data_IF_901065208675
#
_entry.id   IF_901065208675
#
_cell.length_a   1.000
_cell.length_b   1.000
_cell.length_c   1.000
_cell.angle_alpha   90.00
_cell.angle_beta   90.00
_cell.angle_gamma   90.00
#
_symmetry.space_group_name_H-M   'P 1'
#
loop_
_entity.id
_entity.type
_entity.pdbx_description
1 polymer ?
#
# COMPACT_ATOMS: atom_id res chain seq x y z
N UNK A 1 -2.41 -1.90 -21.35
CA UNK A 1 -1.29 -1.43 -19.99
C UNK A 1 -1.58 -2.33 -18.68
N UNK A 2 -0.82 -3.33 -18.46
CA UNK A 2 -1.27 -4.08 -16.70
C UNK A 2 -0.62 -3.19 -15.65
N UNK A 3 -1.28 -3.42 -14.74
CA UNK A 3 -0.85 -1.83 -13.54
C UNK A 3 0.40 -2.50 -12.86
N UNK A 4 1.04 -4.03 -13.56
CA UNK A 4 2.27 -4.42 -12.76
C UNK A 4 3.36 -3.06 -13.98
N UNK A 5 2.97 -3.64 -15.26
CA UNK A 5 4.13 -2.83 -16.36
C UNK A 5 3.81 -1.32 -15.63
N UNK A 6 2.98 -0.80 -15.77
CA UNK A 6 3.28 0.64 -15.00
C UNK A 6 3.85 0.92 -13.83
N UNK A 7 3.43 -0.04 -12.80
CA UNK A 7 4.55 -0.07 -11.60
C UNK A 7 6.14 -0.60 -12.00
N UNK A 8 6.23 -1.17 -12.80
CA UNK A 8 7.16 -1.57 -12.79
C UNK A 8 8.18 -0.27 -14.14
N UNK A 9 7.74 0.31 -15.05
CA UNK A 9 8.05 1.62 -15.29
C UNK A 9 8.63 2.63 -14.13
N UNK A 10 7.41 2.76 -12.94
CA UNK A 10 8.27 3.54 -12.21
C UNK A 10 8.97 2.99 -11.21
N UNK A 11 9.30 2.11 -11.13
CA UNK A 11 10.61 1.83 -10.21
C UNK A 11 11.75 1.91 -10.95
N UNK A 12 11.64 1.13 -12.55
CA UNK A 12 12.87 1.60 -13.70
C UNK A 12 13.43 3.29 -13.63
N UNK A 13 12.49 4.06 -13.48
CA UNK A 13 13.01 5.85 -13.31
C UNK A 13 13.70 5.60 -11.80
N UNK A 14 12.79 5.43 -10.80
CA UNK A 14 13.60 5.32 -9.14
C UNK A 14 14.96 4.62 -9.50
N UNK A 15 15.06 3.67 -9.95
CA UNK A 15 16.31 3.06 -10.37
C UNK A 15 17.78 3.92 -10.85
N UNK A 16 17.17 4.36 -11.75
CA UNK A 16 18.27 5.61 -12.40
C UNK A 16 18.66 6.39 -11.34
N UNK A 17 17.94 7.36 -10.59
CA UNK A 17 18.11 7.84 -9.16
C UNK A 17 18.93 9.32 -10.07
N UNK A 18 19.41 10.25 -9.30
CA UNK A 18 20.00 11.41 -9.51
C UNK A 18 18.35 12.78 -9.70
N UNK A 19 18.61 14.22 -9.65
CA UNK A 19 17.60 14.88 -9.86
C UNK A 19 16.31 15.07 -10.87
N UNK A 20 16.94 14.23 -12.03
CA UNK A 20 16.16 14.07 -13.15
C UNK A 20 15.39 13.07 -13.13
N UNK A 21 15.69 11.88 -12.61
CA UNK A 21 14.68 10.72 -12.04
C UNK A 21 13.91 11.17 -10.92
N UNK A 22 14.17 12.10 -9.98
CA UNK A 22 13.08 12.77 -9.37
C UNK A 22 12.21 13.90 -9.87
N UNK A 23 12.35 14.50 -10.60
CA UNK A 23 11.50 15.73 -11.50
C UNK A 23 10.86 14.62 -12.16
N UNK A 24 11.41 14.18 -12.58
CA UNK A 24 10.13 12.95 -13.55
C UNK A 24 8.94 12.13 -12.47
N UNK A 25 9.84 11.74 -11.60
CA UNK A 25 8.80 10.80 -10.68
C UNK A 25 7.72 12.16 -10.28
N UNK A 26 7.81 12.98 -9.68
CA UNK A 26 7.22 14.13 -8.94
C UNK A 26 6.11 14.03 -10.64
N UNK A 27 6.57 14.68 -11.62
CA UNK A 27 5.55 14.51 -12.65
C UNK A 27 4.48 13.03 -13.20
N UNK A 28 4.61 11.66 -12.94
CA UNK A 28 4.53 10.77 -13.46
C UNK A 28 3.54 10.60 -11.67
N UNK A 29 3.56 10.80 -10.50
CA UNK A 29 3.11 10.50 -9.21
C UNK A 29 1.75 11.89 -9.65
N UNK A 30 1.84 13.05 -10.55
CA UNK A 30 0.44 14.38 -10.41
C UNK A 30 0.22 13.60 -11.83
N UNK A 31 0.45 12.57 -12.39
CA UNK A 31 -0.12 12.42 -13.73
C UNK A 31 -1.32 11.04 -13.06
N UNK A 32 -2.99 11.44 -13.38
CA UNK A 32 -3.39 10.59 -12.62
C UNK A 32 -3.58 9.14 -13.06
N UNK A 33 -2.94 9.03 -14.04
CA UNK A 33 -3.18 7.52 -14.59
C UNK A 33 -1.96 6.61 -14.12
N UNK A 34 -0.78 7.62 -14.09
CA UNK A 34 0.44 6.76 -13.28
C UNK A 34 0.52 6.56 -11.91
N UNK A 35 -0.55 7.52 -11.04
CA UNK A 35 -0.81 7.69 -9.70
C UNK A 35 -1.88 6.58 -9.64
N UNK A 36 -2.99 6.32 -10.34
CA UNK A 36 -4.03 5.71 -9.53
C UNK A 36 -3.43 3.92 -9.87
N UNK A 37 -2.64 4.04 -11.13
CA UNK A 37 -2.32 2.37 -11.66
C UNK A 37 -1.18 1.69 -10.41
N UNK A 38 -0.45 3.02 -10.10
CA UNK A 38 0.76 2.44 -9.21
C UNK A 38 0.08 2.15 -7.52
N UNK A 39 -0.87 2.76 -7.20
CA UNK A 39 -2.04 2.49 -6.04
C UNK A 39 -2.79 1.56 -6.08
N UNK A 40 -3.53 1.08 -7.56
CA UNK A 40 -4.10 -0.14 -7.72
C UNK A 40 -2.86 -1.77 -7.71
N UNK A 41 -1.79 -1.48 -8.06
CA UNK A 41 -0.87 -2.72 -8.15
C UNK A 41 -0.31 -2.88 -6.71
N UNK A 42 -0.47 -1.72 -6.14
CA UNK A 42 0.32 -1.77 -4.27
C UNK A 42 -0.68 -2.31 -3.48
N UNK A 43 -2.37 -1.97 -3.64
CA UNK A 43 -3.55 -2.57 -3.12
C UNK A 43 -3.46 -4.35 -3.53
N UNK A 44 -3.07 -4.45 -4.37
CA UNK A 44 -3.08 -5.56 -5.08
C UNK A 44 -2.25 -6.90 -4.66
N UNK A 45 -1.08 -6.09 -4.26
CA UNK A 45 0.41 -6.98 -3.10
C UNK A 45 -0.41 -6.93 -1.91
N UNK A 46 -1.03 -5.70 -1.18
CA UNK A 46 -1.26 -6.11 -0.27
C UNK A 46 -2.25 -7.34 -0.01
N UNK A 47 -3.57 -7.45 -0.89
CA UNK A 47 -4.20 -8.27 -1.11
C UNK A 47 -3.71 -9.57 -1.11
N UNK A 48 -3.10 -9.88 -2.09
CA UNK A 48 -2.08 -11.31 -2.19
C UNK A 48 -1.39 -11.50 -1.37
N UNK A 49 -0.94 -10.31 -0.37
CA UNK A 49 -0.11 -10.97 1.09
C UNK A 49 -1.02 -11.39 2.25
N UNK A 50 -2.30 -10.83 2.43
CA UNK A 50 -3.37 -10.98 2.78
C UNK A 50 -3.83 -12.61 2.79
N UNK A 51 -4.24 -12.48 1.51
CA UNK A 51 -5.02 -13.80 1.20
C UNK A 51 -3.66 -15.31 1.59
N UNK A 52 -2.31 -15.05 1.23
CA UNK A 52 -1.22 -15.96 1.49
C UNK A 52 -1.31 -16.22 3.04
N UNK A 53 -1.30 -15.16 3.79
CA UNK A 53 -0.96 -15.44 4.92
C UNK A 53 -2.92 -15.50 5.88
N UNK A 54 -3.52 -16.45 5.04
CA UNK A 54 -4.81 -15.86 5.76
C UNK A 54 -5.45 -16.45 7.24
N UNK A 55 -4.74 -17.59 7.71
CA UNK A 55 -4.79 -17.98 8.68
C UNK A 55 -4.16 -16.95 10.26
N UNK A 56 -3.16 -16.49 9.76
CA UNK A 56 -2.87 -15.44 10.77
C UNK A 56 -3.65 -13.93 10.86
N UNK A 57 -3.82 -13.59 9.06
CA UNK A 57 -4.83 -12.21 9.48
C UNK A 57 -6.28 -12.27 9.75
N UNK A 58 -6.88 -13.51 9.49
CA UNK A 58 -8.34 -13.96 10.15
C UNK A 58 -8.53 -13.56 11.17
N UNK A 59 -7.37 -13.20 12.41
CA UNK A 59 -8.18 -13.00 13.64
C UNK A 59 -8.18 -11.70 13.85
N UNK A 60 -7.50 -10.74 12.99
CA UNK A 60 -7.31 -9.08 12.91
C UNK A 60 -8.62 -8.53 11.94
N UNK A 61 -9.42 -9.46 11.58
CA UNK A 61 -10.51 -9.20 10.89
C UNK A 61 -12.06 -9.06 11.21
N UNK A 62 -13.01 -7.64 11.66
CA UNK A 62 -14.52 -7.73 12.11
C UNK A 62 -15.37 -8.36 11.23
N UNK A 63 -16.40 -8.85 11.75
CA UNK A 63 -17.70 -8.81 11.47
C UNK A 63 -17.83 -10.01 10.78
N UNK A 64 -17.08 -11.64 11.27
CA UNK A 64 -17.48 -13.22 10.61
C UNK A 64 -17.31 -12.87 8.83
N UNK A 65 -16.41 -11.92 8.42
CA UNK A 65 -15.32 -12.04 6.91
C UNK A 65 -14.35 -12.69 6.70
N UNK A 66 -14.96 -13.65 6.07
CA UNK A 66 -13.55 -14.00 4.84
C UNK A 66 -12.36 -13.00 4.74
N UNK A 67 -10.63 -13.89 5.00
CA UNK A 67 -9.54 -12.75 4.48
C UNK A 67 -10.06 -12.09 2.77
N UNK A 68 -10.86 -13.13 1.92
CA UNK A 68 -11.05 -13.05 0.83
C UNK A 68 -12.23 -11.95 0.76
N UNK A 69 -13.14 -12.42 1.31
CA UNK A 69 -13.88 -11.04 1.30
C UNK A 69 -13.80 -9.95 1.62
N UNK A 70 -13.02 -9.56 2.68
CA UNK A 70 -12.11 -8.55 3.20
C UNK A 70 -11.44 -8.17 1.90
N UNK A 71 -10.60 -8.56 1.25
CA UNK A 71 -9.99 -8.43 0.59
C UNK A 71 -10.65 -7.37 -0.62
N UNK A 72 -11.86 -8.00 -1.17
CA UNK A 72 -12.11 -7.57 -2.13
C UNK A 72 -13.12 -6.35 -1.91
N UNK A 73 -14.01 -6.32 -0.92
CA UNK A 73 -14.63 -5.15 -0.12
C UNK A 73 -13.79 -3.82 0.51
N UNK A 74 -12.45 -4.24 1.18
CA UNK A 74 -11.51 -3.09 1.62
C UNK A 74 -10.38 -2.91 1.30
N UNK A 75 -9.80 -3.99 0.48
CA UNK A 75 -8.53 -3.89 0.53
C UNK A 75 -8.29 -3.59 -1.35
N UNK A 76 -8.77 -4.01 -2.43
CA UNK A 76 -8.78 -3.93 -3.75
C UNK A 76 -9.45 -2.98 -4.41
N UNK A 77 -10.71 -2.69 -4.31
CA UNK A 77 -11.76 -1.08 -4.34
C UNK A 77 -10.58 -0.03 -4.14
N UNK A 78 -10.33 1.06 -5.09
CA UNK A 78 -10.05 2.37 -5.15
C UNK A 78 -10.53 3.04 -4.12
N UNK A 79 -10.51 4.19 -3.54
CA UNK A 79 -10.90 5.16 -2.78
C UNK A 79 -11.38 4.61 -0.96
N UNK A 80 -11.24 3.30 -1.22
CA UNK A 80 -11.22 2.50 0.12
C UNK A 80 -10.12 3.14 1.09
N UNK A 81 -10.31 3.21 2.35
CA UNK A 81 -9.85 3.72 3.69
C UNK A 81 -8.81 2.70 3.86
N UNK A 82 -7.36 2.71 4.37
CA UNK A 82 -6.37 1.65 4.50
C UNK A 82 -6.30 1.82 6.17
N UNK A 83 -6.21 1.28 6.74
CA UNK A 83 -5.90 0.92 8.55
C UNK A 83 -4.23 0.17 8.42
N UNK A 84 -4.14 -0.57 9.75
CA UNK A 84 -3.11 -0.96 10.38
C UNK A 84 -2.86 -2.47 9.73
N UNK A 85 -3.97 -3.03 9.51
CA UNK A 85 -3.76 -4.69 9.06
C UNK A 85 -3.01 -4.00 7.11
N UNK A 86 -3.52 -3.16 6.04
CA UNK A 86 -3.41 -2.74 5.68
C UNK A 86 -1.30 -2.25 5.25
N UNK A 87 -1.14 -1.67 6.23
CA UNK A 87 0.05 -1.06 6.53
C UNK A 87 1.11 -2.35 6.82
N UNK A 88 0.62 -3.13 7.51
CA UNK A 88 1.68 -4.26 7.83
C UNK A 88 1.43 -5.45 6.92
N UNK A 89 0.44 -5.46 5.71
CA UNK A 89 0.27 -6.15 4.90
C UNK A 89 1.07 -6.36 3.78
N UNK A 90 1.31 -4.74 3.55
CA UNK A 90 2.17 -3.89 2.31
C UNK A 90 3.56 -4.24 2.75
N UNK A 91 3.69 -3.43 3.65
CA UNK A 91 5.22 -3.66 4.17
C UNK A 91 5.93 -5.25 4.23
N UNK A 92 5.15 -5.96 5.32
CA UNK A 92 5.69 -7.73 5.17
C UNK A 92 5.60 -8.09 3.60
N UNK A 93 4.76 -7.36 2.58
CA UNK A 93 5.05 -8.42 1.62
C UNK A 93 6.11 -7.72 0.81
N UNK A 94 6.18 -6.48 0.76
CA UNK A 94 7.57 -5.54 0.04
C UNK A 94 9.26 -5.61 0.52
N UNK A 95 9.31 -6.63 2.09
CA UNK A 95 9.96 -6.45 2.98
C UNK A 95 10.66 -5.40 3.19
N UNK A 96 9.61 -4.07 3.76
CA UNK A 96 10.41 -2.72 3.99
C UNK A 96 9.78 -2.30 5.22
N UNK A 97 10.99 -2.35 5.76
CA UNK A 97 10.11 -1.15 7.30
C UNK A 97 9.83 0.12 6.75
N UNK A 98 8.69 0.15 7.65
CA UNK A 98 8.11 1.54 7.78
C UNK A 98 7.39 2.25 9.06
N UNK A 99 8.39 3.61 9.13
CA UNK A 99 7.26 4.25 10.65
C UNK A 99 6.24 5.13 10.48
N UNK A 100 5.52 5.16 11.30
CA UNK A 100 4.51 5.70 11.15
C UNK A 100 4.32 6.31 12.25
N UNK A 101 4.27 7.84 12.44
CA UNK A 101 3.90 8.72 13.21
C UNK A 101 2.92 9.27 13.70
N UNK A 102 2.21 8.88 14.29
CA UNK A 102 1.00 9.28 15.13
C UNK A 102 1.01 10.94 15.64
N UNK A 103 0.45 11.59 15.34
CA UNK A 103 -0.15 12.99 15.39
C UNK A 103 -1.52 13.06 16.00
N UNK A 104 -1.66 13.08 17.17
CA UNK A 104 -2.98 13.44 17.66
C UNK A 104 -2.91 14.14 18.51
N UNK A 105 -4.48 15.60 19.46
CA UNK A 105 -4.40 16.30 20.04
C UNK A 105 -4.50 15.63 21.72
N UNK A 106 -3.63 14.54 21.91
CA UNK A 106 -3.09 13.71 23.18
C UNK A 106 -2.40 14.65 23.95
N UNK A 107 -2.26 14.66 25.14
CA UNK A 107 -1.28 15.40 25.83
C UNK A 107 -0.37 14.57 26.05
N UNK A 108 -0.27 13.28 25.65
CA UNK A 108 1.22 12.41 25.95
C UNK A 108 1.66 12.39 24.76
N UNK A 109 3.45 12.18 25.03
CA UNK A 109 4.21 12.28 24.60
C UNK A 109 3.96 11.12 23.28
N UNK A 110 4.81 11.64 22.20
CA UNK A 110 5.32 10.69 20.73
C UNK A 110 4.74 9.44 20.67
N UNK A 111 3.98 9.05 20.30
CA UNK A 111 3.12 7.68 20.02
C UNK A 111 3.76 7.25 18.93
N UNK A 112 5.21 6.12 18.50
CA UNK A 112 5.41 5.63 17.54
C UNK A 112 5.06 4.03 17.23
N UNK A 113 4.77 3.97 15.88
CA UNK A 113 4.09 2.88 15.46
C UNK A 113 4.96 2.13 14.39
#
# INVERSE_FOLDING_TARGET
KYFHDVFMEVVTVVGRGGNEASEQLYKMFNEQGYSDYVVVYLRLIASAHLQEKQEFYSNFIEGNRTVVDFCHQEVEPMYKESDHIHIIALSSALNVGVRVKYMDRGEASEVMA
#
